data_IF_413650807303
#
_entry.id   IF_413650807303
#
_cell.length_a   1.000
_cell.length_b   1.000
_cell.length_c   1.000
_cell.angle_alpha   90.00
_cell.angle_beta   90.00
_cell.angle_gamma   90.00
#
_symmetry.space_group_name_H-M   'P 1'
#
loop_
_entity.id
_entity.type
_entity.pdbx_description
1 polymer ?
#
# COMPACT_ATOMS: atom_id res chain seq x y z
N UNK A 1 -11.42 2.56 34.83
CA UNK A 1 -11.91 2.64 33.27
C UNK A 1 -10.43 1.88 32.25
N UNK A 2 -9.87 0.91 32.48
CA UNK A 2 -8.30 0.53 31.94
C UNK A 2 -9.24 0.56 30.47
N UNK A 3 -9.86 -0.75 30.02
CA UNK A 3 -10.43 -1.29 28.80
C UNK A 3 -10.76 -0.19 27.94
N UNK A 4 -12.20 0.61 28.70
CA UNK A 4 -12.63 1.61 27.78
C UNK A 4 -11.02 2.70 27.37
N UNK A 5 -10.52 2.99 27.97
CA UNK A 5 -9.48 3.99 27.42
C UNK A 5 -9.02 3.59 26.42
N UNK A 6 -8.08 1.90 26.58
CA UNK A 6 -7.53 1.60 25.66
C UNK A 6 -8.64 1.20 24.34
N UNK A 7 -10.18 0.55 24.40
CA UNK A 7 -10.75 0.61 23.27
C UNK A 7 -11.14 2.05 22.30
N UNK A 8 -11.04 3.16 23.27
CA UNK A 8 -10.86 4.92 22.43
C UNK A 8 -9.71 4.82 22.01
N UNK A 9 -8.47 4.90 22.33
CA UNK A 9 -7.40 4.86 22.07
C UNK A 9 -7.08 4.00 20.27
N UNK A 10 -7.91 2.50 20.54
CA UNK A 10 -7.71 1.57 19.51
C UNK A 10 -8.17 2.69 18.32
N UNK A 11 -9.58 2.69 18.68
CA UNK A 11 -10.49 3.20 17.88
C UNK A 11 -10.07 4.63 17.18
N UNK A 12 -9.55 5.39 17.43
CA UNK A 12 -8.87 6.71 17.16
C UNK A 12 -7.28 6.55 16.48
N UNK A 13 -7.04 5.38 16.92
CA UNK A 13 -5.55 5.47 15.97
C UNK A 13 -6.42 4.49 14.19
N UNK A 14 -7.15 3.66 14.90
CA UNK A 14 -7.74 3.23 13.72
C UNK A 14 -8.46 3.49 12.44
N UNK A 15 -9.00 4.77 13.18
CA UNK A 15 -9.50 5.90 12.20
C UNK A 15 -8.46 7.08 12.01
N UNK A 16 -7.53 6.96 12.23
CA UNK A 16 -6.63 8.27 11.73
C UNK A 16 -5.90 7.39 10.70
N UNK A 17 -5.64 6.06 10.90
CA UNK A 17 -4.72 5.90 10.01
C UNK A 17 -5.55 5.10 8.06
N UNK A 18 -6.63 4.51 9.21
CA UNK A 18 -7.46 4.63 7.40
C UNK A 18 -7.56 6.08 6.75
N UNK A 19 -7.35 7.01 7.33
CA UNK A 19 -8.08 8.10 6.51
C UNK A 19 -6.65 8.77 6.17
N UNK A 20 -5.83 8.63 6.64
CA UNK A 20 -3.92 8.61 5.88
C UNK A 20 -3.63 7.83 5.02
N UNK A 21 -4.31 6.24 4.78
CA UNK A 21 -4.45 5.60 4.19
C UNK A 21 -5.15 5.97 2.77
N UNK A 22 -6.41 6.33 2.55
CA UNK A 22 -7.30 6.24 2.00
C UNK A 22 -6.60 7.59 1.34
N UNK A 23 -6.01 8.69 1.76
CA UNK A 23 -5.42 9.85 1.39
C UNK A 23 -4.09 9.42 0.29
N UNK A 24 -3.28 8.90 1.08
CA UNK A 24 -2.45 7.77 -0.08
C UNK A 24 -2.69 7.18 -1.12
N UNK A 25 -3.70 6.22 -1.30
CA UNK A 25 -4.32 6.33 -3.00
C UNK A 25 -5.08 6.75 -3.34
N UNK A 26 -5.74 8.15 -3.04
CA UNK A 26 -5.95 9.22 -3.87
C UNK A 26 -5.22 9.74 -4.30
N UNK A 27 -4.10 10.13 -3.43
CA UNK A 27 -2.79 10.96 -4.00
C UNK A 27 -1.33 10.13 -5.14
N UNK A 28 -1.28 8.87 -4.88
CA UNK A 28 -0.45 7.99 -5.45
C UNK A 28 -0.75 6.74 -5.95
N UNK A 29 -2.35 6.59 -5.88
CA UNK A 29 -2.37 5.17 -6.29
C UNK A 29 -2.66 5.23 -7.93
N UNK A 30 -2.77 5.88 -8.54
CA UNK A 30 -2.30 5.88 -9.63
C UNK A 30 -0.81 5.42 -10.59
N UNK A 31 0.43 5.57 -8.95
CA UNK A 31 1.54 5.33 -9.45
C UNK A 31 2.19 3.87 -8.82
N UNK A 32 1.02 3.07 -8.12
CA UNK A 32 0.83 1.52 -7.60
C UNK A 32 0.04 0.55 -8.43
N UNK A 33 0.05 -0.82 -8.23
CA UNK A 33 -0.46 -1.67 -8.99
C UNK A 33 -1.81 -1.78 -8.84
N UNK A 34 -2.18 -1.94 -9.13
CA UNK A 34 -3.80 -2.03 -8.50
C UNK A 34 -4.31 -3.54 -7.75
N UNK A 35 -3.13 -4.57 -7.69
CA UNK A 35 -3.14 -5.37 -6.82
C UNK A 35 -3.10 -5.36 -5.59
N UNK A 36 -1.80 -4.49 -5.18
CA UNK A 36 -1.43 -3.60 -4.62
C UNK A 36 -2.84 -2.69 -3.62
N UNK A 37 -3.02 -1.94 -4.51
CA UNK A 37 -4.23 -0.95 -4.34
C UNK A 37 -5.49 -1.41 -3.77
N UNK A 38 -5.76 -2.57 -4.34
CA UNK A 38 -7.27 -3.00 -4.15
C UNK A 38 -6.33 -3.99 -2.42
N UNK A 39 -5.42 -4.67 -2.67
CA UNK A 39 -5.35 -5.18 -1.18
C UNK A 39 -5.51 -4.13 0.13
N UNK A 40 -4.89 -3.37 0.08
CA UNK A 40 -4.86 -1.87 0.78
C UNK A 40 -6.58 -1.46 1.37
N UNK A 41 -7.53 -1.70 -0.09
CA UNK A 41 -8.37 -0.98 0.16
C UNK A 41 -9.44 -1.88 0.84
N UNK A 42 -9.18 -3.51 1.02
CA UNK A 42 -9.92 -4.45 1.48
C UNK A 42 -8.84 -4.99 2.49
N UNK A 43 -8.10 -4.48 3.49
CA UNK A 43 -7.77 -3.93 4.90
C UNK A 43 -8.33 -2.81 5.47
N UNK A 44 -8.61 -1.76 5.26
CA UNK A 44 -9.27 -0.58 4.81
C UNK A 44 -11.01 -0.93 5.59
N UNK A 45 -11.18 -1.62 4.64
CA UNK A 45 -12.59 -2.15 5.10
C UNK A 45 -13.00 -3.05 6.33
N UNK A 46 -12.25 -4.14 5.99
CA UNK A 46 -12.10 -5.02 7.60
C UNK A 46 -11.02 -4.34 8.57
N UNK A 47 -10.49 -3.36 8.64
CA UNK A 47 -10.67 -2.42 9.35
C UNK A 47 -12.20 -1.26 10.09
N UNK A 48 -12.31 -0.81 9.25
CA UNK A 48 -13.97 -0.54 9.43
C UNK A 48 -14.91 -1.33 10.07
N UNK A 49 -14.99 -2.42 9.79
CA UNK A 49 -15.68 -3.39 9.93
C UNK A 49 -15.40 -3.81 11.48
N UNK A 50 -14.20 -4.03 11.59
CA UNK A 50 -13.60 -4.26 13.46
C UNK A 50 -14.07 -2.60 14.31
N UNK A 51 -13.74 -2.01 13.61
CA UNK A 51 -14.43 -0.53 14.19
C UNK A 51 -15.89 -0.61 14.28
N UNK A 52 -16.66 -0.75 14.16
CA UNK A 52 -18.31 -1.13 14.16
C UNK A 52 -18.29 -2.60 15.53
N UNK A 53 -17.18 -3.58 16.23
CA UNK A 53 -16.83 -4.25 17.00
C UNK A 53 -16.40 -3.65 18.18
N UNK A 54 -16.94 -3.75 20.19
CA UNK A 54 -16.16 -3.20 20.79
C UNK A 54 -15.11 -3.87 21.15
N UNK A 55 -14.65 -4.41 20.68
CA UNK A 55 -13.66 -5.33 20.51
C UNK A 55 -12.23 -4.88 20.02
N UNK A 56 -10.97 -3.94 21.11
CA UNK A 56 -9.59 -3.94 21.18
C UNK A 56 -8.88 -4.75 20.33
N UNK A 57 -8.90 -5.58 20.71
CA UNK A 57 -7.75 -6.55 20.27
C UNK A 57 -8.62 -7.06 18.27
N UNK A 58 -9.37 -7.19 18.14
CA UNK A 58 -10.05 -6.89 17.26
C UNK A 58 -9.66 -5.46 15.95
N UNK A 59 -9.25 -4.14 16.88
CA UNK A 59 -9.50 -3.13 15.88
C UNK A 59 -7.78 -3.00 15.89
N UNK A 60 -6.84 -3.52 17.09
CA UNK A 60 -5.60 -3.44 16.88
C UNK A 60 -5.26 -4.83 15.57
N UNK A 61 -5.74 -5.53 15.71
CA UNK A 61 -5.09 -6.72 14.73
C UNK A 61 -5.75 -5.79 13.45
N UNK A 62 -6.48 -5.44 13.28
CA UNK A 62 -6.90 -4.70 11.90
C UNK A 62 -5.84 -3.59 11.62
N UNK A 63 -5.50 -2.26 12.79
CA UNK A 63 -4.23 -1.40 12.48
C UNK A 63 -3.14 -2.74 12.11
N UNK A 64 -2.85 -3.58 12.48
CA UNK A 64 -1.94 -3.88 12.16
C UNK A 64 -1.64 -4.03 10.49
N UNK A 65 -2.71 -5.29 10.43
CA UNK A 65 -2.89 -5.25 9.12
C UNK A 65 -2.84 -4.53 8.31
N UNK A 66 -3.57 -3.16 8.54
CA UNK A 66 -3.29 -2.14 7.36
C UNK A 66 -1.86 -1.43 7.36
N UNK A 67 -1.27 -1.36 8.71
CA UNK A 67 -0.23 -0.67 8.66
C UNK A 67 1.00 -1.35 7.75
N UNK A 68 1.09 -2.58 7.82
CA UNK A 68 1.53 -3.73 6.72
C UNK A 68 1.50 -3.56 5.29
N UNK A 69 0.24 -3.04 4.52
CA UNK A 69 -0.40 -2.91 3.61
C UNK A 69 0.12 -1.73 3.22
N UNK A 70 -0.17 -0.81 4.08
CA UNK A 70 0.59 0.65 3.58
C UNK A 70 1.99 0.78 3.66
N UNK A 71 2.65 0.12 4.48
CA UNK A 71 4.07 0.04 3.87
C UNK A 71 4.43 -0.34 2.55
N UNK A 72 3.57 -1.46 2.08
CA UNK A 72 3.62 -1.72 0.82
C UNK A 72 3.50 -0.64 0.34
N UNK A 73 2.91 -0.18 0.22
CA UNK A 73 2.31 1.32 -0.49
C UNK A 73 3.24 2.34 -0.56
N UNK A 74 3.43 2.66 0.93
CA UNK A 74 5.01 3.40 0.69
C UNK A 74 6.02 2.83 0.00
N UNK A 75 6.41 1.85 -0.27
CA UNK A 75 7.68 1.14 -1.15
C UNK A 75 7.51 1.43 -2.42
N UNK A 76 6.26 1.59 -3.22
CA UNK A 76 5.82 1.42 -4.10
C UNK A 76 5.71 2.72 -5.00
N UNK A 77 5.10 3.71 -3.95
CA UNK A 77 4.86 5.14 -3.92
C UNK A 77 6.76 5.54 -4.30
N UNK A 78 7.95 4.96 -3.10
CA UNK A 78 8.88 5.68 -3.27
C UNK A 78 9.90 5.08 -4.35
N UNK A 79 9.73 3.92 -5.15
CA UNK A 79 9.93 3.44 -6.14
C UNK A 79 9.56 4.58 -7.64
N UNK A 80 8.17 4.55 -7.43
CA UNK A 80 7.92 5.22 -8.46
C UNK A 80 8.50 6.61 -8.83
N UNK A 81 8.95 7.57 -7.38
CA UNK A 81 9.27 8.58 -7.06
C UNK A 81 10.75 8.95 -8.05
N UNK A 82 11.55 7.71 -7.12
CA UNK A 82 12.70 7.47 -7.39
C UNK A 82 13.23 7.17 -9.21
N UNK A 83 12.17 6.31 -9.63
CA UNK A 83 12.30 6.32 -11.27
C UNK A 83 12.14 7.77 -12.05
N UNK A 84 10.91 8.94 -11.48
CA UNK A 84 11.16 10.22 -11.61
C UNK A 84 12.05 10.88 -11.56
N UNK A 85 12.94 10.89 -10.39
CA UNK A 85 14.00 11.38 -10.61
C UNK A 85 15.52 10.91 -11.07
N UNK A 86 15.14 9.70 -11.87
CA UNK A 86 16.67 9.18 -12.52
C UNK A 86 15.92 10.48 -14.33
N UNK A 87 15.15 10.86 -14.44
CA UNK A 87 14.88 11.40 -16.06
C UNK A 87 14.99 12.76 -15.74
N UNK A 88 15.82 13.61 -15.27
CA UNK A 88 16.18 15.20 -15.02
C UNK A 88 17.72 15.44 -15.54
N UNK A 89 18.24 14.17 -15.27
CA UNK A 89 19.85 14.57 -15.63
C UNK A 89 20.26 13.44 -16.98
N UNK A 90 19.49 13.68 -17.80
CA UNK A 90 20.15 13.90 -19.58
C UNK A 90 20.70 14.42 -20.26
N UNK A 91 21.39 15.85 -19.79
CA UNK A 91 21.94 16.75 -20.56
C UNK A 91 23.36 16.90 -20.15
N UNK A 92 24.43 16.41 -20.21
CA UNK A 92 25.88 16.27 -20.75
C UNK A 92 26.76 15.13 -20.24
N UNK A 93 26.88 13.94 -21.14
CA UNK A 93 28.00 13.44 -21.92
C UNK A 93 28.12 11.83 -20.94
N UNK A 94 29.11 10.80 -21.93
CA UNK A 94 28.86 9.36 -21.94
C UNK A 94 30.09 9.15 -21.04
N UNK A 95 30.04 8.39 -20.21
CA UNK A 95 30.14 6.64 -19.24
C UNK A 95 29.24 6.19 -18.19
N UNK A 96 28.60 4.87 -18.50
CA UNK A 96 29.65 4.02 -18.70
C UNK A 96 29.70 3.22 -17.42
N UNK A 97 29.08 1.90 -17.73
CA UNK A 97 28.95 0.85 -16.41
C UNK A 97 27.62 0.40 -15.86
N UNK A 98 26.73 -0.58 -16.52
CA UNK A 98 25.87 -1.58 -15.34
C UNK A 98 26.24 -1.21 -14.03
N UNK A 99 24.98 -1.30 -12.96
CA UNK A 99 24.43 -2.23 -12.59
C UNK A 99 23.06 -1.89 -11.57
N UNK A 100 22.38 -3.20 -12.00
CA UNK A 100 21.21 -3.81 -11.00
C UNK A 100 19.76 -2.06 -10.94
N UNK A 101 18.55 -2.74 -11.40
CA UNK A 101 17.33 -2.57 -10.48
C UNK A 101 16.43 -3.43 -11.72
N UNK A 102 17.00 -5.33 -11.66
CA UNK A 102 15.95 -6.44 -11.18
C UNK A 102 14.25 -5.96 -12.20
N UNK A 103 14.30 -7.11 -13.01
CA UNK A 103 13.12 -7.74 -13.80
C UNK A 103 12.04 -7.42 -12.88
N UNK A 104 10.98 -6.75 -13.38
CA UNK A 104 9.59 -7.27 -13.01
C UNK A 104 8.69 -8.19 -14.24
N UNK A 105 9.62 -9.20 -14.54
CA UNK A 105 8.69 -10.11 -15.24
C UNK A 105 7.49 -10.27 -14.95
N UNK A 106 6.59 -10.01 -15.05
CA UNK A 106 4.90 -10.42 -14.76
C UNK A 106 5.13 -10.86 -16.35
N UNK A 107 5.31 -11.99 -16.20
CA UNK A 107 4.60 -13.04 -17.33
C UNK A 107 3.74 -13.82 -16.07
N UNK A 108 2.78 -14.43 -16.84
CA UNK A 108 2.23 -15.55 -16.73
C UNK A 108 1.18 -15.47 -15.44
N UNK A 109 -0.21 -14.59 -15.77
CA UNK A 109 -1.23 -15.23 -15.75
C UNK A 109 -2.01 -15.87 -16.67
N UNK A 110 -2.17 -17.00 -17.15
CA UNK A 110 -2.85 -17.38 -18.43
C UNK A 110 -4.22 -17.15 -18.05
N UNK A 111 -4.92 -17.55 -19.75
CA UNK A 111 -6.00 -17.71 -20.07
C UNK A 111 -5.82 -17.23 -21.57
N UNK A 112 -6.01 -18.29 -23.02
CA UNK A 112 -6.79 -19.13 -23.28
C UNK A 112 -6.69 -20.57 -24.04
N UNK A 113 -6.83 -21.59 -23.71
CA UNK A 113 -6.76 -22.87 -25.08
C UNK A 113 -8.33 -22.53 -25.68
N UNK A 114 -8.56 -22.16 -26.72
CA UNK A 114 -9.16 -22.48 -27.30
C UNK A 114 -9.72 -21.47 -29.19
N UNK A 115 -9.66 -22.71 -30.15
CA UNK A 115 -10.00 -22.63 -31.81
C UNK A 115 -9.20 -21.29 -32.62
N UNK A 116 -9.08 -21.53 -33.12
CA UNK A 116 -9.62 -22.57 -34.96
C UNK A 116 -8.53 -22.30 -36.09
#
# INVERSE_FOLDING_TARGET
>A
DKKRKELVEARNQAESLIHSTRKAIEEHGDKVDGSTVEAIELAVGALEEALKSEDAGKIKGGIQNLTDASMKLGEAIYKAEQAKSSASDEDEGPRGVDDDIVDADFEDLGEDKKRK
#
